data_IF_099560296188
#
_entry.id   IF_099560296188
#
_cell.length_a   1.000
_cell.length_b   1.000
_cell.length_c   1.000
_cell.angle_alpha   90.00
_cell.angle_beta   90.00
_cell.angle_gamma   90.00
#
_symmetry.space_group_name_H-M   'P 1'
#
loop_
_entity.id
_entity.type
_entity.pdbx_description
1 polymer ?
#
# COMPACT_ATOMS: atom_id res chain seq x y z
N UNK A 1 -21.02 15.41 1.77
CA UNK A 1 -20.50 13.83 1.85
C UNK A 1 -19.03 13.85 1.77
N UNK A 2 -17.94 12.79 2.48
CA UNK A 2 -17.24 12.55 2.65
C UNK A 2 -16.20 12.10 1.97
N UNK A 3 -14.97 12.10 1.54
CA UNK A 3 -14.01 10.81 0.30
C UNK A 3 -13.95 9.78 1.42
N UNK A 4 -14.17 8.86 0.73
CA UNK A 4 -13.80 7.30 1.02
C UNK A 4 -12.51 6.51 0.21
N UNK A 5 -11.67 6.71 1.70
CA UNK A 5 -10.38 6.28 1.27
C UNK A 5 -9.98 4.69 1.69
N UNK A 6 -11.24 4.22 2.07
CA UNK A 6 -11.00 2.92 2.11
C UNK A 6 -9.79 2.69 3.32
N UNK A 7 -9.12 1.27 3.47
CA UNK A 7 -8.30 0.79 4.36
C UNK A 7 -7.64 -0.36 3.63
N UNK A 8 -5.80 -0.49 3.97
CA UNK A 8 -5.35 -1.52 3.62
C UNK A 8 -5.58 -2.65 4.22
N UNK A 9 -6.32 -2.55 5.15
CA UNK A 9 -7.32 -4.09 5.86
C UNK A 9 -8.22 -3.74 5.21
N UNK A 10 -8.57 -4.87 4.59
CA UNK A 10 -10.00 -4.95 3.52
C UNK A 10 -10.86 -5.81 4.43
N UNK A 11 -12.51 -4.89 4.37
CA UNK A 11 -13.26 -4.97 4.77
C UNK A 11 -14.10 -6.72 4.71
N UNK A 12 -13.58 -7.50 3.49
CA UNK A 12 -14.24 -8.58 3.05
C UNK A 12 -13.04 -9.65 4.15
N UNK A 13 -11.83 -9.32 4.56
CA UNK A 13 -10.69 -10.18 4.71
C UNK A 13 -11.73 -9.81 6.41
N UNK A 14 -11.74 -8.74 6.87
CA UNK A 14 -11.97 -8.99 8.28
C UNK A 14 -13.63 -9.25 8.80
N UNK A 15 -14.31 -9.32 7.47
CA UNK A 15 -15.68 -10.25 7.71
C UNK A 15 -15.35 -11.31 7.74
N UNK A 16 -14.42 -11.91 6.81
CA UNK A 16 -13.74 -13.76 6.94
C UNK A 16 -13.32 -14.10 8.16
N UNK A 17 -12.04 -13.07 9.04
CA UNK A 17 -11.66 -13.08 10.19
C UNK A 17 -12.89 -13.47 11.58
N UNK A 18 -13.69 -11.81 11.20
CA UNK A 18 -14.73 -12.71 12.46
C UNK A 18 -15.41 -13.82 12.11
N UNK A 19 -15.86 -13.59 10.90
CA UNK A 19 -16.86 -15.46 11.08
C UNK A 19 -16.28 -16.32 11.22
N UNK A 20 -14.53 -16.77 11.11
CA UNK A 20 -13.67 -18.04 11.37
C UNK A 20 -14.11 -17.61 13.11
N UNK A 21 -13.56 -16.69 13.54
CA UNK A 21 -13.59 -16.50 15.10
C UNK A 21 -15.05 -16.99 15.72
N UNK A 22 -16.17 -16.62 15.23
CA UNK A 22 -17.57 -16.73 15.66
C UNK A 22 -18.17 -17.88 15.26
N UNK A 23 -17.19 -18.86 14.33
CA UNK A 23 -17.42 -20.14 14.07
C UNK A 23 -16.75 -21.18 15.38
N UNK A 24 -15.46 -20.61 15.39
CA UNK A 24 -14.72 -21.49 16.37
C UNK A 24 -15.32 -21.23 18.25
N UNK A 25 -15.62 -20.09 18.02
CA UNK A 25 -16.61 -19.83 19.64
C UNK A 25 -17.71 -20.72 19.62
N UNK A 26 -18.39 -20.92 18.82
CA UNK A 26 -19.91 -21.29 19.10
C UNK A 26 -19.47 -23.10 18.34
N UNK A 27 -18.82 -23.48 18.24
CA UNK A 27 -17.77 -24.80 17.61
C UNK A 27 -17.69 -24.97 18.99
N UNK A 28 -17.03 -24.14 20.27
CA UNK A 28 -16.00 -24.28 21.83
C UNK A 28 -17.06 -24.57 22.38
N UNK A 29 -18.58 -23.66 22.74
CA UNK A 29 -19.64 -24.08 23.04
C UNK A 29 -20.14 -25.07 23.10
N UNK A 30 -20.84 -25.55 21.51
CA UNK A 30 -21.54 -26.52 21.56
C UNK A 30 -20.12 -28.14 21.89
N UNK A 31 -19.26 -28.37 22.03
CA UNK A 31 -18.42 -29.37 22.36
C UNK A 31 -18.60 -29.46 23.73
N UNK A 32 -18.35 -28.24 24.75
CA UNK A 32 -18.71 -28.13 25.67
C UNK A 32 -20.06 -28.64 26.16
N UNK A 33 -21.50 -28.41 25.95
CA UNK A 33 -22.69 -28.59 25.71
C UNK A 33 -23.05 -30.58 25.63
N UNK A 34 -22.12 -30.97 24.21
CA UNK A 34 -23.19 -32.05 23.98
C UNK A 34 -21.36 -33.39 24.25
N UNK A 35 -20.60 -33.07 24.38
CA UNK A 35 -19.25 -33.58 24.60
C UNK A 35 -18.92 -33.82 25.79
N UNK A 36 -18.67 -32.68 26.63
CA UNK A 36 -17.40 -32.30 27.78
C UNK A 36 -16.65 -31.02 27.90
N UNK A 37 -15.94 -31.34 28.71
CA UNK A 37 -14.84 -30.80 28.80
C UNK A 37 -13.22 -30.96 28.63
N UNK A 38 -13.27 -31.98 27.52
CA UNK A 38 -12.24 -32.91 27.36
C UNK A 38 -11.11 -32.05 26.63
N UNK A 39 -10.16 -32.66 26.26
CA UNK A 39 -9.11 -32.04 25.47
C UNK A 39 -9.62 -31.63 24.17
N UNK A 40 -10.55 -32.16 23.25
CA UNK A 40 -11.04 -31.84 22.33
C UNK A 40 -11.45 -29.94 22.29
N UNK A 41 -11.98 -29.98 23.53
CA UNK A 41 -12.65 -28.53 24.18
C UNK A 41 -11.32 -27.70 24.69
N UNK A 42 -10.67 -28.23 24.99
CA UNK A 42 -9.21 -27.78 25.19
C UNK A 42 -8.77 -26.52 24.15
N UNK A 43 -8.40 -27.84 22.97
CA UNK A 43 -7.98 -27.15 21.69
C UNK A 43 -9.02 -26.43 21.11
N UNK A 44 -10.09 -26.24 21.25
CA UNK A 44 -10.93 -25.59 20.70
C UNK A 44 -11.03 -24.13 21.61
N UNK A 45 -10.78 -24.42 22.23
CA UNK A 45 -11.15 -23.11 23.65
C UNK A 45 -9.55 -22.24 23.08
N UNK A 46 -8.43 -22.86 22.96
CA UNK A 46 -7.53 -22.07 22.96
C UNK A 46 -7.15 -21.47 21.16
N UNK A 47 -7.81 -22.31 20.33
CA UNK A 47 -8.15 -21.75 18.56
C UNK A 47 -9.11 -20.69 18.73
N UNK A 48 -10.18 -20.51 19.83
CA UNK A 48 -11.24 -19.39 19.69
C UNK A 48 -10.12 -18.24 20.18
N UNK A 49 -9.75 -18.24 21.39
CA UNK A 49 -9.09 -17.35 22.29
C UNK A 49 -7.60 -16.67 21.23
N UNK A 50 -6.90 -17.60 20.25
CA UNK A 50 -6.00 -16.97 19.32
C UNK A 50 -6.43 -16.24 18.06
N UNK A 51 -7.85 -16.87 17.88
CA UNK A 51 -8.63 -16.25 16.54
C UNK A 51 -9.07 -14.64 17.03
N UNK A 52 -9.82 -14.86 18.51
CA UNK A 52 -10.31 -13.66 19.04
C UNK A 52 -9.27 -12.60 18.99
N UNK A 53 -7.74 -12.65 19.57
CA UNK A 53 -6.93 -11.66 19.70
C UNK A 53 -6.27 -11.50 18.39
N UNK A 54 -6.57 -11.98 17.38
CA UNK A 54 -5.98 -12.19 16.09
C UNK A 54 -7.16 -11.08 15.59
N UNK A 55 -8.31 -11.40 15.56
CA UNK A 55 -9.48 -10.27 14.81
C UNK A 55 -9.44 -8.88 15.94
N UNK A 56 -9.24 -8.96 17.02
CA UNK A 56 -9.18 -7.77 18.23
C UNK A 56 -7.72 -6.67 17.44
N UNK A 57 -6.56 -7.75 17.22
CA UNK A 57 -5.43 -6.51 16.81
C UNK A 57 -5.27 -6.39 15.20
N UNK A 58 -6.64 -6.88 14.46
CA UNK A 58 -6.96 -6.54 13.01
C UNK A 58 -7.76 -5.09 12.65
N UNK A 59 -8.57 -5.52 13.77
CA UNK A 59 -9.32 -4.05 13.76
C UNK A 59 -9.09 -2.79 14.79
N UNK A 60 -8.51 -3.14 15.67
CA UNK A 60 -6.99 -2.25 16.13
C UNK A 60 -6.32 -1.47 14.97
N UNK A 61 -5.85 -2.17 14.30
CA UNK A 61 -4.79 -2.15 12.83
C UNK A 61 -5.32 -1.05 12.05
N UNK A 62 -6.68 -1.63 11.81
CA UNK A 62 -7.80 -1.20 10.57
C UNK A 62 -8.07 0.05 11.34
N UNK A 63 -8.39 0.22 12.60
CA UNK A 63 -8.86 1.91 13.04
C UNK A 63 -7.27 3.17 13.28
N UNK A 64 -6.60 2.15 13.37
CA UNK A 64 -5.23 3.35 13.73
C UNK A 64 -5.03 3.43 12.00
N UNK A 65 -4.89 2.81 10.87
CA UNK A 65 -4.79 2.95 9.44
C UNK A 65 -5.86 4.11 9.16
N UNK A 66 -6.80 3.66 9.16
CA UNK A 66 -7.99 4.64 8.86
C UNK A 66 -7.97 6.16 9.31
N UNK A 67 -8.41 7.05 8.11
CA UNK A 67 -8.47 8.48 8.54
C UNK A 67 -9.51 9.28 9.51
N UNK A 68 -10.64 8.80 9.41
CA UNK A 68 -11.60 8.80 11.01
C UNK A 68 -10.73 8.76 12.38
N UNK A 69 -9.98 7.58 11.90
CA UNK A 69 -8.92 6.92 13.01
C UNK A 69 -7.73 7.49 14.00
N UNK A 70 -6.57 6.70 13.33
CA UNK A 70 -5.28 6.97 13.75
C UNK A 70 -4.85 7.77 12.37
N UNK A 71 -5.57 7.71 11.59
CA UNK A 71 -4.82 8.10 10.22
C UNK A 71 -3.24 8.47 9.84
N UNK A 72 -3.08 6.73 9.98
CA UNK A 72 -1.91 6.72 9.64
C UNK A 72 -1.18 6.37 8.19
N UNK A 73 -2.46 6.37 6.90
CA UNK A 73 -2.39 6.35 5.96
C UNK A 73 -1.22 7.70 5.42
N UNK A 74 -2.19 8.66 6.20
CA UNK A 74 -2.17 9.51 5.49
C UNK A 74 -0.63 9.98 6.07
N UNK A 75 -0.79 9.99 7.33
CA UNK A 75 1.14 10.17 7.26
C UNK A 75 2.20 9.31 6.76
N UNK A 76 1.89 7.86 6.15
CA UNK A 76 2.79 7.80 5.36
C UNK A 76 2.50 8.07 4.28
N UNK A 77 1.50 8.66 3.50
CA UNK A 77 1.57 9.50 2.32
C UNK A 77 2.63 10.82 2.49
N UNK A 78 1.81 11.43 3.66
CA UNK A 78 3.25 12.62 3.82
C UNK A 78 4.59 12.39 3.66
N UNK A 79 4.67 11.15 4.54
CA UNK A 79 6.64 10.97 4.46
C UNK A 79 6.61 10.31 3.28
N UNK A 80 6.19 9.89 2.58
CA UNK A 80 7.09 9.91 1.16
C UNK A 80 6.64 10.59 0.17
N UNK A 81 5.60 11.72 0.32
CA UNK A 81 5.89 13.17 -0.69
C UNK A 81 6.93 14.24 0.11
N UNK A 82 7.05 13.95 1.27
CA UNK A 82 7.78 14.74 1.78
C UNK A 82 9.12 14.56 1.30
N UNK A 83 9.50 13.09 0.78
CA UNK A 83 11.00 12.52 0.30
C UNK A 83 11.19 12.65 -1.71
N UNK A 84 9.69 12.90 -2.07
CA UNK A 84 9.65 13.23 -3.37
C UNK A 84 10.53 14.17 -3.74
N UNK A 85 11.27 14.26 -4.69
CA UNK A 85 12.26 15.44 -5.30
C UNK A 85 11.30 15.48 -6.64
N UNK A 86 10.06 16.11 -6.46
CA UNK A 86 9.68 16.41 -7.44
C UNK A 86 8.98 18.13 -7.62
N UNK A 87 9.21 19.10 -8.34
CA UNK A 87 8.62 20.58 -8.01
C UNK A 87 7.68 20.46 -8.60
N UNK A 88 6.69 19.55 -8.67
CA UNK A 88 5.37 19.46 -8.97
C UNK A 88 4.69 19.73 -10.29
N UNK A 89 5.57 20.27 -11.17
CA UNK A 89 5.16 20.23 -12.69
C UNK A 89 4.87 19.38 -13.31
N UNK A 90 4.14 19.25 -14.54
CA UNK A 90 3.74 18.33 -15.53
C UNK A 90 2.88 16.88 -14.66
N UNK A 91 3.63 15.70 -15.32
CA UNK A 91 2.78 14.69 -15.12
C UNK A 91 3.13 13.47 -14.17
N UNK A 92 2.43 13.07 -13.24
CA UNK A 92 3.33 11.88 -12.18
C UNK A 92 1.80 10.91 -12.52
N UNK A 93 2.83 9.72 -12.18
CA UNK A 93 2.17 8.21 -12.44
C UNK A 93 1.75 8.09 -11.08
N UNK A 94 0.74 7.48 -10.21
CA UNK A 94 0.81 6.98 -9.25
C UNK A 94 0.39 5.35 -9.27
N UNK A 95 1.25 4.45 -9.20
CA UNK A 95 1.32 3.41 -9.72
C UNK A 95 0.56 2.64 -8.03
N UNK A 96 -0.37 1.64 -8.43
CA UNK A 96 -1.38 1.18 -7.37
C UNK A 96 -2.45 2.01 -6.56
N UNK A 97 -3.03 3.15 -7.36
CA UNK A 97 -3.24 4.24 -6.51
C UNK A 97 -4.99 3.59 -5.77
N UNK A 98 -4.72 2.59 -5.92
CA UNK A 98 -5.99 1.76 -4.72
C UNK A 98 -7.47 2.85 -4.85
N UNK A 99 -7.48 3.89 -3.78
CA UNK A 99 -9.05 4.38 -3.84
C UNK A 99 -8.57 6.26 -4.03
N UNK A 100 -7.34 6.30 -4.77
CA UNK A 100 -6.76 7.50 -5.44
C UNK A 100 -6.23 8.54 -3.89
N UNK A 101 -6.10 7.69 -2.92
CA UNK A 101 -5.85 8.79 -1.59
C UNK A 101 -3.77 9.60 -1.79
N UNK A 102 -3.63 8.66 -2.26
CA UNK A 102 -2.52 9.39 -2.96
C UNK A 102 -2.12 10.10 -3.96
N UNK A 103 -3.15 10.00 -4.75
CA UNK A 103 -2.90 10.52 -6.69
C UNK A 103 -3.99 12.16 -5.90
N UNK A 104 -4.49 12.33 -5.05
CA UNK A 104 -5.70 13.63 -4.32
C UNK A 104 -4.39 14.24 -3.72
N UNK A 105 -3.63 13.33 -2.68
CA UNK A 105 -3.39 14.52 -1.78
C UNK A 105 -1.65 15.16 -2.84
N UNK A 106 -0.87 13.87 -3.53
CA UNK A 106 -0.50 14.89 -5.03
C UNK A 106 -0.75 16.09 -5.57
N UNK A 107 -2.08 15.78 -5.79
CA UNK A 107 -3.36 16.97 -6.45
C UNK A 107 -3.01 18.24 -5.89
N UNK A 108 -3.56 18.05 -4.65
CA UNK A 108 -3.60 19.14 -3.65
C UNK A 108 -2.33 19.68 -3.30
N UNK A 109 -1.61 18.86 -2.88
CA UNK A 109 0.06 19.66 -2.69
C UNK A 109 0.76 20.51 -3.86
N UNK A 110 0.75 20.47 -4.97
CA UNK A 110 1.29 20.49 -6.50
C UNK A 110 0.19 20.84 -7.28
N UNK A 111 -0.22 22.12 -6.88
CA UNK A 111 -1.53 23.09 -8.17
C UNK A 111 -1.39 23.08 -9.57
N UNK A 112 0.14 22.76 -9.68
CA UNK A 112 0.53 22.81 -11.33
C UNK A 112 0.47 21.16 -12.00
N UNK A 113 0.35 20.25 -10.77
CA UNK A 113 0.71 18.68 -11.21
C UNK A 113 -0.89 17.80 -12.02
N UNK A 114 -0.67 17.21 -12.97
CA UNK A 114 -1.48 16.33 -13.49
C UNK A 114 -1.31 15.00 -13.02
N UNK A 115 -2.01 14.28 -12.44
CA UNK A 115 -1.78 13.01 -11.64
C UNK A 115 -2.98 11.65 -12.93
N UNK A 116 -1.59 10.99 -12.85
CA UNK A 116 -2.78 9.64 -13.39
C UNK A 116 -2.38 8.37 -12.53
N UNK A 117 -3.39 8.30 -11.72
CA UNK A 117 -3.48 6.54 -11.15
C UNK A 117 -3.81 5.46 -11.67
N UNK A 118 -2.67 4.72 -11.66
CA UNK A 118 -2.83 3.30 -12.14
C UNK A 118 -3.53 2.35 -11.39
N UNK A 119 -4.37 1.34 -11.39
CA UNK A 119 -4.27 -0.10 -10.52
C UNK A 119 -5.37 -0.68 -11.21
N UNK A 120 -4.91 -2.02 -10.83
CA UNK A 120 -5.92 -3.20 -10.94
C UNK A 120 -6.92 -3.15 -10.70
N UNK A 121 -7.81 -2.52 -9.35
CA UNK A 121 -8.81 -3.02 -8.96
C UNK A 121 -9.21 -4.29 -8.40
N UNK A 122 -8.08 -5.14 -8.15
CA UNK A 122 -9.17 -6.75 -7.70
C UNK A 122 -10.01 -6.81 -6.96
N UNK A 123 -10.97 -7.54 -7.47
CA UNK A 123 -12.01 -7.96 -6.25
C UNK A 123 -11.51 -8.05 -4.81
N UNK A 124 -10.49 -8.34 -4.03
CA UNK A 124 -10.62 -8.37 -3.08
C UNK A 124 -10.14 -7.25 -2.28
N UNK A 125 -9.86 -6.24 -2.63
CA UNK A 125 -9.79 -4.89 -2.52
C UNK A 125 -10.87 -4.21 -2.84
N UNK A 126 -11.46 -3.41 -1.50
CA UNK A 126 -12.66 -2.77 -1.51
C UNK A 126 -12.29 -1.28 -2.56
N UNK A 127 -11.83 -1.03 -3.49
CA UNK A 127 -11.66 -0.02 -4.06
C UNK A 127 -11.50 0.02 -5.50
N UNK A 128 -12.59 0.93 -6.34
CA UNK A 128 -12.54 1.04 -7.80
C UNK A 128 -12.21 2.52 -8.35
N UNK A 129 -12.25 2.71 -9.90
CA UNK A 129 -11.85 3.62 -10.55
C UNK A 129 -12.84 4.98 -10.51
N UNK A 130 -14.29 4.28 -9.94
CA UNK A 130 -15.55 5.14 -9.69
C UNK A 130 -15.25 6.24 -8.31
N UNK A 131 -14.62 5.09 -7.25
CA UNK A 131 -14.30 5.40 -6.04
C UNK A 131 -12.99 6.66 -6.04
N UNK A 132 -12.07 6.42 -6.55
CA UNK A 132 -11.38 7.53 -6.86
C UNK A 132 -11.73 8.77 -7.66
N UNK A 133 -12.31 8.81 -8.78
CA UNK A 133 -13.12 9.88 -9.37
C UNK A 133 -14.23 10.39 -8.22
N UNK A 134 -15.24 9.92 -7.31
CA UNK A 134 -16.07 10.42 -6.64
C UNK A 134 -14.64 11.13 -6.12
N UNK A 135 -14.18 10.20 -4.78
CA UNK A 135 -13.17 11.37 -4.39
C UNK A 135 -12.37 12.71 -4.77
N UNK A 136 -11.71 11.99 -5.49
CA UNK A 136 -11.02 13.58 -6.50
C UNK A 136 -11.78 14.91 -6.67
N UNK A 137 -13.80 14.37 -6.83
CA UNK A 137 -14.60 15.54 -7.04
C UNK A 137 -14.55 16.25 -5.71
N UNK A 138 -14.80 14.70 -4.53
CA UNK A 138 -15.29 15.80 -3.40
C UNK A 138 -14.19 16.25 -2.56
N UNK A 139 -12.59 16.28 -3.26
CA UNK A 139 -11.34 17.00 -2.89
C UNK A 139 -11.13 18.15 -3.81
N UNK A 140 -11.98 18.55 -4.81
CA UNK A 140 -12.32 19.19 -6.11
C UNK A 140 -10.64 19.59 -6.58
N UNK A 141 -10.16 18.12 -6.77
CA UNK A 141 -8.83 18.41 -7.38
C UNK A 141 -9.17 17.23 -8.97
N UNK A 142 -11.00 17.01 -9.00
CA UNK A 142 -10.79 16.12 -10.01
C UNK A 142 -10.22 16.55 -11.86
N UNK A 143 -10.21 17.37 -11.99
CA UNK A 143 -9.78 18.05 -13.22
C UNK A 143 -8.13 17.86 -13.57
N UNK A 144 -7.51 17.17 -12.46
CA UNK A 144 -6.05 17.43 -12.86
C UNK A 144 -6.37 15.65 -12.32
N UNK A 145 -6.94 15.03 -11.72
CA UNK A 145 -6.56 13.55 -11.68
C UNK A 145 -7.42 12.60 -12.63
N UNK A 146 -6.63 11.50 -13.46
CA UNK A 146 -7.07 10.54 -14.01
C UNK A 146 -6.43 9.36 -13.38
N UNK A 147 -7.95 8.51 -13.32
CA UNK A 147 -7.89 6.99 -13.26
C UNK A 147 -7.87 6.01 -13.80
N UNK A 148 -7.22 5.13 -14.46
CA UNK A 148 -7.13 3.89 -15.31
C UNK A 148 -6.87 3.08 -14.80
N UNK A 149 -7.41 1.88 -15.54
CA UNK A 149 -7.10 0.23 -14.80
C UNK A 149 -6.41 0.01 -15.71
N UNK A 150 -4.68 -0.70 -15.06
CA UNK A 150 -3.83 -1.70 -15.63
C UNK A 150 -2.64 -2.07 -14.61
N UNK A 151 -1.93 -2.83 -14.70
CA UNK A 151 -1.19 -3.70 -13.91
C UNK A 151 0.21 -3.23 -14.16
N UNK A 152 0.82 -2.96 -12.93
CA UNK A 152 2.09 -2.69 -12.54
C UNK A 152 3.47 -3.35 -12.92
N UNK A 153 3.36 -4.49 -13.47
CA UNK A 153 4.14 -5.19 -14.13
C UNK A 153 4.36 -4.71 -15.36
N UNK A 154 3.14 -4.26 -16.22
CA UNK A 154 3.32 -3.71 -17.79
C UNK A 154 2.04 -2.72 -18.17
N UNK A 155 2.88 -1.41 -17.96
CA UNK A 155 2.53 -0.57 -17.86
C UNK A 155 2.27 -0.53 -18.76
N UNK A 156 0.77 0.49 -19.33
CA UNK A 156 0.42 1.16 -21.28
C UNK A 156 0.66 2.26 -20.83
N UNK A 157 1.99 2.47 -20.94
CA UNK A 157 2.80 3.55 -21.16
C UNK A 157 3.88 3.92 -22.14
N UNK A 158 4.64 4.37 -22.71
CA UNK A 158 5.78 4.29 -23.77
C UNK A 158 7.05 4.62 -22.68
N UNK A 159 7.90 4.35 -23.22
CA UNK A 159 9.16 4.93 -21.99
C UNK A 159 9.02 6.23 -22.23
N UNK A 160 9.59 6.95 -20.66
CA UNK A 160 9.69 8.18 -20.65
C UNK A 160 8.54 9.16 -20.87
N UNK A 161 7.45 8.66 -20.53
CA UNK A 161 5.87 9.42 -20.57
C UNK A 161 5.59 10.24 -19.66
N UNK A 162 6.15 10.08 -18.15
CA UNK A 162 5.89 10.64 -17.00
C UNK A 162 6.73 11.51 -16.57
N UNK A 163 6.77 12.81 -16.12
CA UNK A 163 7.67 13.89 -15.12
C UNK A 163 8.27 13.41 -13.77
N UNK A 164 7.04 12.48 -13.23
CA UNK A 164 7.20 11.87 -12.04
C UNK A 164 6.80 10.85 -11.83
N UNK A 165 6.91 9.85 -11.18
CA UNK A 165 6.72 7.92 -10.61
C UNK A 165 6.75 8.01 -9.42
N UNK A 166 5.61 7.41 -8.92
CA UNK A 166 5.69 7.54 -7.09
C UNK A 166 4.58 6.30 -6.84
N UNK A 167 4.86 5.12 -5.80
CA UNK A 167 4.11 3.92 -5.78
C UNK A 167 4.18 3.76 -4.17
N UNK A 168 2.91 3.87 -3.25
CA UNK A 168 3.22 3.10 -2.11
C UNK A 168 2.25 1.58 -1.62
N UNK A 169 3.54 0.66 -0.99
CA UNK A 169 2.75 -0.51 -1.17
C UNK A 169 2.14 -1.46 -1.38
N UNK A 170 2.72 -0.91 -3.10
CA UNK A 170 2.06 -1.87 -4.37
C UNK A 170 3.12 -2.93 -4.59
N UNK A 171 4.31 -3.26 -4.71
CA UNK A 171 4.77 -3.99 -5.47
C UNK A 171 5.05 -4.95 -5.07
N UNK A 172 4.74 -5.68 -3.44
CA UNK A 172 4.95 -6.64 -2.94
C UNK A 172 3.45 -7.76 -3.32
N UNK A 173 2.74 -6.67 -3.59
CA UNK A 173 1.30 -7.69 -4.13
C UNK A 173 1.19 -7.69 -4.91
N UNK A 174 1.50 -7.27 -5.98
CA UNK A 174 1.97 -7.92 -7.72
C UNK A 174 1.80 -9.13 -7.67
N UNK A 175 0.68 -10.02 -8.36
CA UNK A 175 0.97 -11.20 -8.39
C UNK A 175 1.68 -12.14 -9.82
N UNK A 176 1.06 -10.90 -10.72
CA UNK A 176 1.80 -10.94 -12.40
C UNK A 176 2.89 -11.36 -12.22
N UNK A 177 4.52 -10.42 -11.53
CA UNK A 177 5.74 -10.62 -11.61
C UNK A 177 6.36 -11.03 -10.20
N UNK A 178 6.81 -12.19 -10.45
CA UNK A 178 7.98 -12.68 -8.98
C UNK A 178 8.65 -11.62 -8.48
N UNK A 179 9.57 -11.40 -9.24
CA UNK A 179 10.43 -10.80 -9.57
C UNK A 179 10.13 -9.15 -9.54
N UNK A 180 10.32 -8.82 -7.54
CA UNK A 180 10.05 -7.28 -7.80
C UNK A 180 10.29 -6.22 -7.85
N UNK A 181 11.76 -6.50 -8.46
CA UNK A 181 13.05 -4.99 -9.01
C UNK A 181 12.30 -5.40 -10.61
N UNK A 182 11.75 -6.09 -11.00
CA UNK A 182 11.13 -6.20 -12.65
C UNK A 182 9.97 -4.70 -12.50
N UNK A 183 9.49 -4.71 -11.28
CA UNK A 183 8.01 -3.45 -11.17
C UNK A 183 9.09 -2.31 -10.82
N UNK A 184 10.30 -2.32 -10.25
CA UNK A 184 10.72 -0.80 -9.77
C UNK A 184 11.70 -0.26 -11.91
N UNK A 185 11.90 -1.58 -12.74
CA UNK A 185 12.61 -0.71 -13.54
C UNK A 185 11.18 -0.61 -14.35
N UNK A 186 10.24 -1.43 -14.41
CA UNK A 186 9.11 -1.24 -15.42
C UNK A 186 8.27 0.53 -14.98
N UNK A 187 8.71 0.99 -13.35
CA UNK A 187 8.25 2.20 -13.00
C UNK A 187 9.04 3.01 -13.77
N UNK A 188 10.49 2.87 -13.34
CA UNK A 188 11.45 3.80 -14.14
C UNK A 188 11.48 4.12 -15.45
N UNK A 189 11.08 2.62 -16.18
CA UNK A 189 10.86 2.84 -17.97
C UNK A 189 9.81 3.96 -18.29
N UNK A 190 9.36 3.94 -17.22
CA UNK A 190 7.94 5.54 -18.30
C UNK A 190 8.24 6.59 -17.40
N UNK A 191 9.23 6.65 -16.73
CA UNK A 191 9.75 7.64 -16.01
C UNK A 191 10.56 8.36 -17.47
N UNK A 192 10.79 10.09 -17.37
CA UNK A 192 11.23 10.55 -18.68
C UNK A 192 12.64 10.39 -17.94
N UNK A 193 13.91 11.09 -18.67
CA UNK A 193 14.96 11.18 -17.96
C UNK A 193 15.04 12.70 -17.20
N UNK A 194 15.87 12.79 -16.13
CA UNK A 194 15.56 13.77 -15.22
C UNK A 194 14.56 13.76 -14.60
N UNK A 195 13.39 12.71 -14.61
CA UNK A 195 12.14 12.90 -13.87
C UNK A 195 12.20 12.14 -12.60
N UNK A 196 11.83 12.54 -11.29
CA UNK A 196 11.71 12.37 -10.04
C UNK A 196 10.82 11.07 -9.89
N UNK A 197 11.09 10.31 -8.89
CA UNK A 197 10.59 9.20 -8.65
C UNK A 197 10.83 8.76 -6.58
N UNK A 198 9.42 8.55 -5.92
CA UNK A 198 9.51 7.88 -4.50
C UNK A 198 8.88 6.48 -4.63
N UNK A 199 9.16 5.07 -4.63
CA UNK A 199 8.75 4.16 -4.53
C UNK A 199 8.71 4.00 -3.21
N UNK A 200 7.51 3.19 -2.40
CA UNK A 200 7.52 2.83 -0.74
C UNK A 200 7.69 1.35 -0.62
N UNK A 201 8.34 0.43 -0.41
CA UNK A 201 7.49 -0.85 -0.31
C UNK A 201 8.24 -1.62 0.86
N UNK A 202 8.33 -3.13 1.14
CA UNK A 202 8.86 -3.79 1.86
C UNK A 202 10.51 -4.30 1.41
N UNK A 203 10.97 -3.38 1.33
CA UNK A 203 12.18 -3.65 0.59
C UNK A 203 13.33 -4.10 1.06
N UNK A 204 12.99 -4.56 2.50
CA UNK A 204 14.09 -5.37 3.45
C UNK A 204 13.52 -6.63 3.25
N UNK A 205 12.52 -6.89 2.71
CA UNK A 205 12.09 -8.43 2.34
C UNK A 205 12.98 -8.80 1.09
N UNK A 206 14.31 -9.60 2.06
CA UNK A 206 14.67 -10.59 0.82
C UNK A 206 14.66 -11.71 0.08
N UNK A 207 13.72 -12.39 -0.01
CA UNK A 207 12.55 -12.75 -0.30
C UNK A 207 11.89 -12.55 -1.84
N UNK A 208 11.66 -11.51 -1.82
CA UNK A 208 11.15 -10.21 -2.65
C UNK A 208 11.85 -9.84 -3.32
N UNK A 209 12.86 -9.41 -2.52
CA UNK A 209 13.61 -7.98 -3.27
C UNK A 209 15.03 -8.32 -3.29
N UNK A 210 15.62 -9.53 -2.81
CA UNK A 210 16.92 -9.84 -2.69
C UNK A 210 17.66 -9.03 -1.51
N UNK A 211 19.01 -8.28 -1.96
CA UNK A 211 19.93 -7.29 -1.25
C UNK A 211 19.74 -6.03 -2.08
N UNK A 212 18.72 -5.18 -1.24
CA UNK A 212 18.50 -3.63 -1.63
C UNK A 212 19.88 -2.84 -2.04
N UNK A 213 21.12 -2.96 -1.66
CA UNK A 213 22.16 -2.42 -1.99
C UNK A 213 22.55 -2.77 -2.96
N UNK A 214 22.69 -4.33 -3.46
CA UNK A 214 23.16 -4.40 -4.66
C UNK A 214 22.20 -4.77 -5.91
N UNK A 215 20.77 -4.08 -5.52
CA UNK A 215 20.20 -3.23 -6.23
C UNK A 215 19.72 -2.34 -7.08
N UNK A 216 20.41 -0.92 -5.88
CA UNK A 216 20.63 -0.23 -5.99
C UNK A 216 22.09 0.42 -6.74
N UNK A 217 23.11 -0.33 -6.92
CA UNK A 217 24.03 -0.54 -7.51
C UNK A 217 24.02 -0.95 -8.62
N UNK A 218 23.07 -1.87 -9.49
CA UNK A 218 22.39 -2.67 -10.44
C UNK A 218 21.84 -0.77 -11.36
N UNK A 219 21.16 -0.53 -10.87
CA UNK A 219 20.28 0.79 -10.85
C UNK A 219 21.50 2.21 -11.29
N UNK A 220 22.67 2.17 -10.55
CA UNK A 220 23.36 3.25 -10.53
C UNK A 220 24.01 2.83 -12.17
N UNK A 221 24.33 1.74 -11.98
CA UNK A 221 25.73 1.07 -13.70
C UNK A 221 24.27 1.49 -14.49
N UNK A 222 22.98 1.10 -14.53
CA UNK A 222 21.88 1.33 -15.91
C UNK A 222 21.49 2.99 -16.20
N UNK A 223 22.42 3.55 -15.09
CA UNK A 223 22.41 5.09 -15.56
C UNK A 223 21.34 6.00 -14.47
N UNK A 224 20.82 5.33 -13.81
CA UNK A 224 20.26 6.46 -12.45
C UNK A 224 20.84 6.72 -11.72
N UNK A 225 20.86 8.31 -11.87
CA UNK A 225 22.51 8.81 -11.47
C UNK A 225 22.24 9.48 -10.17
N UNK A 226 21.54 9.84 -9.98
CA UNK A 226 20.78 10.25 -8.10
C UNK A 226 19.46 9.57 -7.40
N UNK A 227 20.15 8.00 -6.64
CA UNK A 227 19.34 7.10 -5.59
C UNK A 227 19.59 7.33 -4.28
N UNK A 228 18.76 7.99 -3.26
CA UNK A 228 18.38 7.40 -2.02
C UNK A 228 17.82 6.47 -1.41
N UNK A 229 18.28 6.07 -0.58
CA UNK A 229 17.62 4.82 0.15
C UNK A 229 17.44 5.46 1.51
N UNK A 230 15.96 5.36 2.20
CA UNK A 230 15.47 5.42 3.58
C UNK A 230 14.96 3.95 4.17
N UNK A 231 16.03 3.08 4.81
CA UNK A 231 15.54 1.72 5.38
C UNK A 231 14.48 2.34 6.75
N UNK A 232 13.93 1.20 7.02
CA UNK A 232 12.94 0.85 8.20
C UNK A 232 12.29 2.02 8.61
N UNK A 233 11.16 2.52 7.64
CA UNK A 233 10.42 4.27 7.86
C UNK A 233 9.48 3.46 8.71
N UNK A 234 9.10 2.59 9.44
CA UNK A 234 8.14 2.10 10.39
C UNK A 234 8.85 2.43 11.59
N UNK A 235 10.31 3.26 11.96
CA UNK A 235 10.77 3.18 12.97
C UNK A 235 10.77 5.10 12.98
N UNK A 236 10.52 5.74 11.58
CA UNK A 236 10.36 7.33 11.43
C UNK A 236 9.08 7.79 11.74
N UNK A 237 8.36 7.02 10.96
CA UNK A 237 7.12 7.62 10.86
C UNK A 237 6.28 6.71 12.06
N UNK A 238 5.77 8.26 12.63
CA UNK A 238 4.87 7.98 13.81
C UNK A 238 3.76 6.91 14.28
N UNK A 239 4.02 5.45 14.74
CA UNK A 239 2.62 4.64 14.83
C UNK A 239 3.04 3.81 16.05
N UNK A 240 1.62 3.63 16.23
CA UNK A 240 1.93 2.61 17.60
C UNK A 240 2.80 1.30 17.27
N UNK A 241 3.10 0.88 18.42
CA UNK A 241 4.37 -0.53 18.44
C UNK A 241 3.21 -1.30 17.83
N UNK A 242 2.56 -2.09 17.59
CA UNK A 242 1.73 -3.22 17.33
C UNK A 242 1.91 -2.81 15.78
N UNK A 243 1.73 -1.73 14.99
CA UNK A 243 1.71 -1.86 13.83
C UNK A 243 2.94 -1.48 12.90
N UNK A 244 4.30 -1.21 14.06
CA UNK A 244 5.66 -1.33 13.24
C UNK A 244 5.91 -3.04 13.14
N UNK A 245 5.34 -3.64 13.72
CA UNK A 245 5.69 -5.42 13.01
C UNK A 245 4.84 -5.62 12.13
N UNK A 246 3.57 -5.20 11.76
CA UNK A 246 3.07 -5.16 10.09
C UNK A 246 3.81 -4.59 9.20
N UNK A 247 4.22 -3.63 9.46
CA UNK A 247 5.24 -2.31 8.74
C UNK A 247 6.93 -2.70 8.56
N UNK A 248 6.94 -4.07 9.34
CA UNK A 248 8.44 -4.02 9.73
C UNK A 248 9.05 -4.23 8.14
N UNK A 249 10.30 -3.69 7.89
CA UNK A 249 11.55 -3.78 6.58
C UNK A 249 10.92 -2.97 5.44
N UNK A 250 9.82 -2.16 5.95
CA UNK A 250 9.76 -0.78 4.65
C UNK A 250 10.61 -0.03 4.76
N UNK A 251 10.49 0.48 3.38
CA UNK A 251 11.56 1.58 3.22
C UNK A 251 11.20 2.20 1.50
N UNK A 252 11.74 3.55 1.55
CA UNK A 252 11.58 4.32 0.28
C UNK A 252 12.86 4.47 0.02
N UNK A 253 12.64 4.50 -1.81
CA UNK A 253 13.57 4.33 -2.57
C UNK A 253 13.49 5.48 -3.40
N UNK A 254 13.96 6.07 -3.54
CA UNK A 254 13.71 7.94 -4.27
C UNK A 254 14.83 8.56 -5.19
N UNK A 255 14.81 9.57 -6.24
CA UNK A 255 15.75 10.02 -6.46
C UNK A 255 14.80 10.91 -7.63
N UNK A 256 16.52 10.49 -8.60
CA UNK A 256 15.97 11.14 -10.52
C UNK A 256 16.79 10.13 -11.15
N UNK A 257 15.89 9.78 -12.46
CA UNK A 257 16.43 9.00 -13.27
C UNK A 257 17.22 10.14 -14.64
#
# INVERSE_FOLDING_TARGET
MKPDYGNWIARPMMRTLWGITAALVLATLLCALLIGRDTAYGVLLVLSLMSLLAALYMTYCRHILSEDGGGLMRRIHSALIDRFPWDGRGTVLDIGCGTGALSIALAQQYPEAHVVGVDLWPPMWDSSAEQCVRNATLEYVRDRCSFVQGDAAALDAPNETFDAVISNFVFHEVRTQKDKFMLVIEALRVLKKGGAFALHDNFENRDLYGDINEFIDILKEEGISDISYLPHTENIIPMPAPLRLLLRGSGILYGTK
#
